data_IF_796381628258
#
_entry.id   IF_796381628258
#
_cell.length_a   1.000
_cell.length_b   1.000
_cell.length_c   1.000
_cell.angle_alpha   90.00
_cell.angle_beta   90.00
_cell.angle_gamma   90.00
#
_symmetry.space_group_name_H-M   'P 1'
#
loop_
_entity.id
_entity.type
_entity.pdbx_description
1 polymer ?
#
# COMPACT_ATOMS: atom_id res chain seq x y z
N UNK A 1 -24.75 -23.20 9.92
CA UNK A 1 -24.48 -24.63 10.02
C UNK A 1 -25.76 -25.17 11.21
N UNK A 2 -25.99 -25.86 10.85
CA UNK A 2 -26.89 -26.61 11.53
C UNK A 2 -26.07 -27.53 12.81
N UNK A 3 -26.58 -27.86 14.19
CA UNK A 3 -26.38 -27.94 15.03
C UNK A 3 -26.63 -29.85 14.91
N UNK A 4 -25.82 -30.47 14.97
CA UNK A 4 -25.55 -32.21 14.68
C UNK A 4 -26.66 -32.77 15.54
N UNK A 5 -26.82 -32.05 16.87
CA UNK A 5 -27.19 -32.29 18.22
C UNK A 5 -28.91 -32.44 18.00
N UNK A 6 -29.13 -31.05 17.57
CA UNK A 6 -31.00 -30.69 17.94
C UNK A 6 -31.44 -30.36 16.21
N UNK A 7 -30.24 -30.30 15.35
CA UNK A 7 -31.16 -30.26 14.00
C UNK A 7 -31.30 -28.69 13.67
N UNK A 8 -30.83 -27.74 14.36
CA UNK A 8 -31.60 -26.54 14.82
C UNK A 8 -30.43 -25.98 13.93
N UNK A 9 -30.76 -25.05 12.93
CA UNK A 9 -30.11 -23.98 12.48
C UNK A 9 -29.66 -22.81 13.32
N UNK A 10 -28.17 -22.48 13.43
CA UNK A 10 -27.54 -21.12 14.33
C UNK A 10 -27.93 -19.92 13.66
N UNK A 11 -28.84 -19.33 14.19
CA UNK A 11 -29.04 -17.83 13.91
C UNK A 11 -27.85 -16.89 13.97
N UNK A 12 -27.61 -15.92 13.44
CA UNK A 12 -26.78 -14.56 13.63
C UNK A 12 -27.45 -13.65 13.90
N UNK A 13 -27.63 -13.72 14.92
CA UNK A 13 -28.83 -13.24 15.96
C UNK A 13 -27.48 -12.15 17.39
N UNK A 14 -27.81 -10.95 17.52
CA UNK A 14 -27.06 -10.05 18.28
C UNK A 14 -26.85 -10.81 19.62
N UNK A 15 -27.75 -11.39 20.10
CA UNK A 15 -27.88 -12.37 21.32
C UNK A 15 -26.54 -14.04 21.54
N UNK A 16 -27.12 -14.35 19.74
CA UNK A 16 -26.27 -16.04 19.73
C UNK A 16 -24.66 -15.00 19.60
N UNK A 17 -24.33 -13.91 19.28
CA UNK A 17 -23.20 -13.23 18.87
C UNK A 17 -22.70 -13.22 20.38
N UNK A 18 -23.72 -12.98 21.49
CA UNK A 18 -23.23 -12.49 22.55
C UNK A 18 -22.79 -13.53 23.35
N UNK A 19 -23.51 -14.53 23.82
CA UNK A 19 -23.55 -15.75 24.05
C UNK A 19 -22.03 -16.61 23.63
N UNK A 20 -21.52 -16.35 22.19
CA UNK A 20 -20.46 -16.81 21.40
C UNK A 20 -19.26 -16.34 22.23
N UNK A 21 -19.33 -15.10 22.43
CA UNK A 21 -18.38 -14.24 23.03
C UNK A 21 -18.32 -14.33 24.49
N UNK A 22 -19.22 -14.79 25.03
CA UNK A 22 -19.18 -15.29 26.95
C UNK A 22 -18.27 -16.66 26.74
N UNK A 23 -18.92 -17.22 26.00
CA UNK A 23 -18.08 -19.04 26.10
C UNK A 23 -16.94 -18.63 25.86
N UNK A 24 -16.50 -18.07 24.68
CA UNK A 24 -14.90 -17.83 24.57
C UNK A 24 -13.81 -16.98 25.00
N UNK A 25 -14.87 -16.34 25.94
CA UNK A 25 -13.84 -15.28 26.90
C UNK A 25 -13.75 -16.22 28.22
N UNK A 26 -14.59 -16.89 28.60
CA UNK A 26 -14.42 -17.80 29.54
C UNK A 26 -13.24 -19.55 28.71
N UNK A 27 -13.15 -19.44 27.71
CA UNK A 27 -12.20 -20.41 27.78
C UNK A 27 -10.92 -19.48 27.85
N UNK A 28 -10.98 -18.12 27.18
CA UNK A 28 -9.90 -17.73 27.31
C UNK A 28 -9.31 -17.73 28.85
N UNK A 29 -10.26 -17.05 29.97
CA UNK A 29 -9.92 -17.21 31.53
C UNK A 29 -8.95 -18.88 32.03
N UNK A 30 -9.81 -19.93 31.13
CA UNK A 30 -9.28 -21.05 31.88
C UNK A 30 -7.99 -21.32 31.17
N UNK A 31 -7.33 -20.88 30.16
CA UNK A 31 -5.87 -21.35 29.99
C UNK A 31 -5.30 -19.69 30.06
N UNK A 32 -5.55 -19.02 30.68
CA UNK A 32 -4.71 -18.07 31.00
C UNK A 32 -4.24 -17.18 29.89
N UNK A 33 -5.04 -16.64 28.51
CA UNK A 33 -5.05 -15.67 27.87
C UNK A 33 -5.46 -14.41 27.53
N UNK A 34 -5.35 -13.37 27.15
CA UNK A 34 -5.75 -12.29 27.14
C UNK A 34 -7.11 -11.88 26.95
N UNK A 35 -8.03 -11.01 27.67
CA UNK A 35 -8.84 -10.83 27.57
C UNK A 35 -9.76 -9.45 27.84
N UNK A 36 -10.77 -9.06 26.40
CA UNK A 36 -10.54 -7.72 26.61
C UNK A 36 -11.69 -7.27 27.63
N UNK A 37 -11.60 -6.98 28.43
CA UNK A 37 -12.09 -6.12 29.82
C UNK A 37 -13.46 -5.25 29.20
N UNK A 38 -12.84 -4.18 28.07
CA UNK A 38 -13.74 -2.94 27.87
C UNK A 38 -14.87 -3.33 26.39
N UNK A 39 -15.71 -3.74 26.73
CA UNK A 39 -16.86 -3.91 25.89
C UNK A 39 -17.49 -2.33 25.65
N UNK A 40 -16.80 -1.17 25.08
CA UNK A 40 -16.95 0.08 25.20
C UNK A 40 -18.54 -0.24 24.10
N UNK A 41 -19.38 0.08 24.21
CA UNK A 41 -20.39 -0.07 23.18
C UNK A 41 -20.01 1.08 22.05
N UNK A 42 -18.82 1.58 21.82
CA UNK A 42 -18.35 2.40 21.14
C UNK A 42 -18.46 1.33 19.46
N UNK A 43 -19.23 2.00 18.84
CA UNK A 43 -19.80 1.98 17.80
C UNK A 43 -18.50 1.48 16.59
N UNK A 44 -18.78 -0.39 16.52
CA UNK A 44 -17.66 -0.77 15.32
C UNK A 44 -17.15 0.51 14.65
N UNK A 45 -15.60 1.09 14.66
CA UNK A 45 -15.32 1.59 14.05
C UNK A 45 -15.01 0.53 12.52
N UNK A 46 -15.64 1.41 11.78
CA UNK A 46 -15.01 1.01 10.28
C UNK A 46 -14.12 0.94 9.48
N UNK A 47 -13.56 0.38 8.92
CA UNK A 47 -11.86 0.38 8.36
C UNK A 47 -11.85 1.70 8.05
N UNK A 48 -13.32 2.01 7.37
CA UNK A 48 -13.06 3.46 6.25
C UNK A 48 -12.75 4.97 7.35
N UNK A 49 -14.09 4.26 8.68
CA UNK A 49 -13.75 5.19 9.63
C UNK A 49 -12.67 5.16 10.59
N UNK A 50 -11.87 3.98 10.63
CA UNK A 50 -10.58 4.09 11.21
C UNK A 50 -9.37 4.81 10.43
N UNK A 51 -9.15 4.89 9.22
CA UNK A 51 -8.55 5.89 8.53
C UNK A 51 -9.10 7.39 8.47
N UNK A 52 -10.51 7.47 8.68
CA UNK A 52 -11.28 8.91 8.03
C UNK A 52 -10.83 9.27 9.73
N UNK A 53 -10.91 9.11 10.92
CA UNK A 53 -10.93 9.51 12.18
C UNK A 53 -9.12 9.45 12.49
N UNK A 54 -8.35 9.39 11.80
CA UNK A 54 -6.76 9.74 11.92
C UNK A 54 -6.58 11.03 11.94
N UNK A 55 -6.14 12.21 12.54
CA UNK A 55 -5.50 13.22 12.57
C UNK A 55 -4.57 13.62 11.63
N UNK A 56 -4.24 13.91 10.58
CA UNK A 56 -2.90 13.78 9.53
C UNK A 56 -1.99 14.14 10.23
N UNK A 57 -1.99 14.38 11.32
CA UNK A 57 -0.89 14.33 12.02
C UNK A 57 -0.16 12.88 12.43
N UNK A 58 -1.35 12.14 12.77
CA UNK A 58 -1.33 10.94 13.11
C UNK A 58 -0.39 10.23 11.73
N UNK A 59 -1.69 10.55 10.37
CA UNK A 59 -0.90 9.59 9.29
C UNK A 59 0.38 10.20 9.13
N UNK A 60 1.54 11.40 8.87
CA UNK A 60 2.50 11.55 9.20
C UNK A 60 3.27 11.22 9.86
N UNK A 61 2.72 10.90 10.97
CA UNK A 61 3.91 10.05 12.20
C UNK A 61 4.09 8.71 12.00
N UNK A 62 2.79 7.63 11.20
CA UNK A 62 2.47 6.56 10.72
C UNK A 62 3.64 6.52 10.01
N UNK A 63 3.87 7.68 8.51
CA UNK A 63 4.58 7.59 7.57
C UNK A 63 6.01 7.78 7.51
N UNK A 64 6.50 8.67 8.62
CA UNK A 64 7.75 8.84 9.50
C UNK A 64 8.24 7.88 9.58
N UNK A 65 7.56 7.28 10.41
CA UNK A 65 7.43 5.76 11.59
C UNK A 65 8.01 4.40 10.24
N UNK A 66 7.24 4.67 9.36
CA UNK A 66 7.71 3.33 8.10
C UNK A 66 8.94 4.03 7.22
N UNK A 67 9.07 5.13 6.73
CA UNK A 67 10.48 5.58 6.74
C UNK A 67 11.90 5.48 6.89
N UNK A 68 11.07 5.45 8.35
CA UNK A 68 12.67 5.48 9.28
C UNK A 68 12.82 3.31 9.41
N UNK A 69 11.82 2.87 9.00
CA UNK A 69 12.16 1.12 8.76
C UNK A 69 12.67 0.75 7.70
N UNK A 70 12.43 1.60 6.81
CA UNK A 70 12.40 1.65 4.93
C UNK A 70 14.34 1.94 4.67
N UNK A 71 14.96 2.76 5.50
CA UNK A 71 16.05 3.41 5.36
C UNK A 71 17.15 2.93 5.83
N UNK A 72 18.14 3.16 5.42
CA UNK A 72 19.83 2.83 6.12
C UNK A 72 20.57 4.46 6.87
N UNK A 73 19.78 5.48 5.52
CA UNK A 73 20.58 6.51 6.01
C UNK A 73 19.66 7.91 5.75
N UNK A 74 19.59 8.89 6.57
CA UNK A 74 19.40 10.15 6.35
C UNK A 74 18.66 10.63 5.03
N UNK A 75 19.50 10.41 4.00
CA UNK A 75 19.45 10.47 2.03
C UNK A 75 17.86 9.58 1.47
N UNK A 76 18.51 8.44 2.24
CA UNK A 76 17.21 7.31 1.97
C UNK A 76 16.14 7.79 2.50
N UNK A 77 15.38 8.21 3.82
CA UNK A 77 14.50 8.51 4.53
C UNK A 77 14.13 9.41 3.68
N UNK A 78 14.43 10.94 3.31
CA UNK A 78 14.16 11.79 2.25
C UNK A 78 13.48 11.28 1.32
N UNK A 79 14.12 10.43 0.41
CA UNK A 79 13.99 9.90 -0.87
C UNK A 79 12.58 8.70 -0.62
N UNK A 80 12.65 7.90 0.19
CA UNK A 80 11.14 7.53 0.60
C UNK A 80 9.71 8.12 1.35
N UNK A 81 10.12 9.29 1.92
CA UNK A 81 9.01 10.12 2.15
C UNK A 81 8.53 10.77 0.54
N UNK A 82 9.53 11.61 -0.58
CA UNK A 82 9.14 12.35 -1.59
C UNK A 82 8.87 11.18 -2.54
N UNK A 83 8.69 9.69 -2.33
CA UNK A 83 7.84 8.53 -3.05
C UNK A 83 6.62 8.55 -2.63
N UNK A 84 6.46 8.64 -1.35
CA UNK A 84 5.16 8.95 -1.01
C UNK A 84 4.42 9.91 -1.24
N UNK A 85 5.09 10.62 -1.74
CA UNK A 85 4.13 12.26 -2.20
C UNK A 85 4.77 13.69 -1.09
N UNK A 86 5.58 13.45 -0.39
CA UNK A 86 5.69 14.40 0.20
C UNK A 86 6.93 15.11 -0.14
N UNK A 87 6.31 16.83 0.02
CA UNK A 87 7.25 17.45 -0.22
C UNK A 87 8.37 17.99 0.83
N UNK A 88 9.52 18.07 0.87
CA UNK A 88 10.31 18.08 1.92
C UNK A 88 10.89 20.01 1.88
N UNK A 89 10.32 20.68 3.18
CA UNK A 89 11.32 21.90 3.09
C UNK A 89 12.23 22.16 4.32
N UNK A 90 13.00 22.06 3.61
CA UNK A 90 14.43 22.61 4.79
C UNK A 90 14.66 24.19 5.47
N UNK A 91 14.15 24.27 6.52
CA UNK A 91 14.31 26.41 7.01
C UNK A 91 14.97 26.05 8.22
N UNK A 92 16.29 26.09 7.98
CA UNK A 92 17.52 26.34 9.34
C UNK A 92 17.55 25.16 9.77
N UNK A 93 17.10 25.09 11.06
CA UNK A 93 17.53 23.56 11.72
C UNK A 93 15.72 22.53 11.96
N UNK A 94 14.61 23.42 11.06
CA UNK A 94 13.67 23.03 10.91
C UNK A 94 13.34 21.97 9.88
N UNK A 95 12.81 20.81 9.63
CA UNK A 95 12.14 20.32 8.48
C UNK A 95 10.87 20.11 8.35
N UNK A 96 10.16 20.69 7.60
CA UNK A 96 8.45 20.95 7.54
C UNK A 96 8.38 19.79 6.07
N UNK A 97 7.43 18.68 6.39
CA UNK A 97 6.83 17.84 5.45
C UNK A 97 5.43 18.29 4.93
N UNK A 98 5.00 18.22 3.72
CA UNK A 98 3.94 18.55 3.13
C UNK A 98 3.31 17.59 2.40
N UNK A 99 2.42 16.61 2.52
CA UNK A 99 2.07 15.58 1.57
C UNK A 99 1.08 16.67 0.66
N UNK A 100 1.16 15.85 -0.52
CA UNK A 100 0.04 16.47 -1.75
C UNK A 100 -1.22 16.89 -1.57
N UNK A 101 -2.04 15.88 -1.17
CA UNK A 101 -2.84 16.32 -0.10
C UNK A 101 -3.64 17.07 0.97
N UNK A 102 -2.26 17.49 1.54
CA UNK A 102 -2.50 18.43 2.47
C UNK A 102 -2.22 20.17 2.06
N UNK A 103 -3.38 20.83 2.97
CA UNK A 103 -3.41 22.64 2.80
C UNK A 103 -2.21 23.08 3.51
N UNK A 104 -1.96 22.47 4.48
CA UNK A 104 -0.48 23.53 4.87
C UNK A 104 0.54 21.99 5.67
N UNK A 105 1.78 22.77 5.49
CA UNK A 105 2.89 21.67 5.84
C UNK A 105 2.75 21.27 8.03
N UNK A 106 3.83 20.55 7.89
CA UNK A 106 3.68 20.18 9.22
C UNK A 106 5.54 19.87 9.78
N UNK A 107 6.08 20.64 10.34
CA UNK A 107 6.86 20.65 11.27
C UNK A 107 7.37 19.63 12.24
N UNK A 108 8.39 18.86 11.54
CA UNK A 108 9.07 17.69 12.41
C UNK A 108 8.96 17.97 14.25
N UNK A 109 9.40 18.93 14.49
CA UNK A 109 9.45 19.45 15.83
C UNK A 109 7.99 19.83 16.37
N UNK A 110 7.15 19.84 15.58
CA UNK A 110 5.66 19.80 16.41
C UNK A 110 5.22 18.55 16.50
N UNK A 111 5.55 17.17 15.84
CA UNK A 111 4.93 16.10 15.89
C UNK A 111 5.30 15.64 16.82
N UNK A 112 6.54 16.11 17.50
CA UNK A 112 7.18 15.75 19.28
C UNK A 112 8.64 15.02 19.57
N UNK A 113 9.23 14.97 20.59
CA UNK A 113 10.29 15.08 20.33
C UNK A 113 11.48 13.62 19.57
N UNK A 114 10.46 13.00 19.65
CA UNK A 114 10.04 11.15 18.75
C UNK A 114 10.74 11.60 17.44
N UNK A 115 10.11 13.09 17.27
CA UNK A 115 10.50 13.06 15.90
C UNK A 115 10.86 14.23 15.42
N UNK A 116 12.04 14.76 16.29
CA UNK A 116 12.82 15.07 15.52
C UNK A 116 14.27 14.84 14.99
N UNK A 117 15.03 15.40 14.15
CA UNK A 117 15.71 14.94 12.87
C UNK A 117 17.35 14.45 14.04
N UNK A 118 17.28 14.52 15.16
CA UNK A 118 18.15 13.70 15.48
C UNK A 118 18.51 12.64 16.01
N UNK A 119 16.78 12.57 16.81
CA UNK A 119 15.79 11.48 17.28
C UNK A 119 15.66 10.71 15.86
N UNK A 120 15.38 10.71 15.07
CA UNK A 120 15.16 9.73 13.85
C UNK A 120 16.41 9.63 13.11
N UNK A 121 17.50 10.14 12.73
CA UNK A 121 18.81 9.62 12.89
C UNK A 121 19.43 8.71 13.59
N UNK A 122 19.20 8.98 14.52
CA UNK A 122 19.45 7.80 15.98
C UNK A 122 18.15 6.78 15.46
N UNK A 123 17.34 6.70 15.55
CA UNK A 123 16.38 5.83 15.33
C UNK A 123 16.61 4.68 14.16
N UNK A 124 17.04 5.21 12.56
CA UNK A 124 17.59 4.99 11.44
C UNK A 124 19.00 4.12 12.03
N UNK A 125 19.72 4.43 12.59
CA UNK A 125 21.48 3.60 13.08
C UNK A 125 20.98 2.43 14.13
N UNK A 126 19.81 2.67 14.73
CA UNK A 126 19.69 1.82 15.70
C UNK A 126 18.61 0.65 15.61
N UNK A 127 18.03 1.14 14.39
CA UNK A 127 17.24 -0.12 13.61
C UNK A 127 17.85 -0.15 12.00
N UNK A 128 19.33 -1.16 12.46
CA UNK A 128 19.40 -1.72 11.40
C UNK A 128 18.90 -2.64 10.37
N UNK A 129 18.74 -2.21 9.42
CA UNK A 129 16.77 -3.07 8.36
C UNK A 129 16.41 -4.38 9.19
N UNK A 130 16.14 -4.40 10.46
CA UNK A 130 15.36 -5.92 10.24
C UNK A 130 14.82 -5.93 8.94
N UNK A 131 16.31 -6.93 8.28
CA UNK A 131 15.79 -7.58 6.70
C UNK A 131 14.70 -7.19 6.68
N UNK A 132 14.39 -6.25 5.32
CA UNK A 132 13.38 -6.15 4.05
C UNK A 132 13.55 -7.63 3.61
N UNK A 133 13.38 -8.26 3.72
CA UNK A 133 12.10 -9.07 4.83
C UNK A 133 11.10 -7.83 4.69
N UNK A 134 10.95 -7.60 3.39
CA UNK A 134 9.76 -8.47 2.51
C UNK A 134 9.70 -9.43 2.53
N UNK A 135 9.58 -10.54 2.93
CA UNK A 135 9.64 -12.02 3.08
C UNK A 135 8.82 -12.39 1.57
N UNK A 136 9.72 -11.88 0.77
CA UNK A 136 8.95 -12.01 -0.48
C UNK A 136 8.47 -13.44 -0.44
N UNK A 137 7.68 -13.58 -0.66
CA UNK A 137 6.36 -15.19 -1.00
C UNK A 137 7.90 -16.19 -1.44
N UNK A 138 8.51 -16.14 -1.66
CA UNK A 138 9.96 -16.73 -2.31
C UNK A 138 11.20 -17.40 -0.53
N UNK A 139 11.37 -16.12 0.47
CA UNK A 139 12.29 -16.15 1.15
C UNK A 139 11.63 -17.14 2.37
N UNK A 140 10.12 -17.18 2.61
CA UNK A 140 9.57 -17.48 3.91
C UNK A 140 9.29 -19.67 3.20
N UNK A 141 9.53 -19.33 1.56
CA UNK A 141 9.84 -20.76 0.77
C UNK A 141 11.36 -21.23 0.61
N UNK A 142 11.91 -20.64 1.28
CA UNK A 142 13.20 -20.77 1.08
C UNK A 142 14.08 -21.05 -0.42
N UNK A 143 12.92 -20.39 -1.01
CA UNK A 143 13.18 -20.00 -2.77
C UNK A 143 13.76 -18.68 -3.00
N UNK A 144 15.55 -19.05 -3.80
CA UNK A 144 16.43 -17.70 -4.04
C UNK A 144 15.35 -17.42 -5.81
N UNK A 145 14.52 -16.38 -6.09
CA UNK A 145 13.73 -16.29 -6.59
C UNK A 145 14.99 -14.83 -7.82
N UNK A 146 16.24 -14.31 -6.88
CA UNK A 146 17.21 -13.36 -7.37
C UNK A 146 18.20 -14.02 -8.50
N UNK A 147 18.51 -15.37 -7.60
CA UNK A 147 19.40 -15.96 -8.69
C UNK A 147 18.67 -16.43 -10.03
N UNK A 148 17.38 -16.64 -9.93
CA UNK A 148 16.61 -17.14 -11.34
C UNK A 148 16.72 -15.30 -12.42
N UNK A 149 15.74 -14.75 -11.46
CA UNK A 149 16.21 -13.57 -12.13
C UNK A 149 17.02 -12.86 -12.71
N UNK A 150 18.40 -13.33 -12.29
CA UNK A 150 19.68 -12.59 -12.82
C UNK A 150 20.01 -13.67 -13.99
N UNK A 151 19.98 -14.54 -13.77
CA UNK A 151 20.32 -15.70 -15.04
C UNK A 151 19.31 -15.42 -16.20
N UNK A 152 17.74 -14.81 -15.91
CA UNK A 152 16.77 -14.80 -17.07
C UNK A 152 17.06 -13.31 -17.89
N UNK A 153 18.28 -12.33 -16.95
CA UNK A 153 18.93 -11.30 -17.19
C UNK A 153 19.83 -10.87 -18.25
N UNK A 154 20.40 -12.14 -18.32
CA UNK A 154 21.87 -12.69 -19.19
C UNK A 154 21.61 -13.62 -19.57
N UNK A 155 20.07 -13.97 -20.17
CA UNK A 155 19.82 -15.07 -21.07
C UNK A 155 20.23 -16.30 -20.36
N UNK A 156 21.49 -16.62 -19.35
CA UNK A 156 22.38 -18.02 -19.22
C UNK A 156 21.30 -19.01 -18.06
N UNK A 157 19.54 -18.88 -18.47
CA UNK A 157 18.95 -20.03 -17.74
C UNK A 157 18.50 -20.85 -19.09
N UNK A 158 18.93 -22.34 -17.71
CA UNK A 158 19.20 -23.20 -18.40
C UNK A 158 18.25 -24.21 -18.98
N UNK A 159 17.74 -24.66 -20.14
CA UNK A 159 16.34 -25.63 -20.22
C UNK A 159 15.65 -25.92 -19.17
N UNK A 160 16.29 -26.91 -18.46
CA UNK A 160 15.43 -27.64 -17.01
C UNK A 160 15.19 -26.18 -15.86
N UNK A 161 15.98 -25.06 -16.13
CA UNK A 161 15.66 -24.05 -15.34
C UNK A 161 14.53 -23.32 -15.76
N UNK A 162 13.82 -23.00 -17.30
CA UNK A 162 13.02 -22.29 -17.58
C UNK A 162 11.74 -23.29 -17.26
N UNK A 163 11.96 -24.63 -17.46
CA UNK A 163 10.57 -25.55 -17.23
C UNK A 163 10.42 -25.36 -15.77
N UNK A 164 11.40 -25.16 -15.24
CA UNK A 164 10.84 -25.19 -13.51
C UNK A 164 10.29 -24.14 -12.79
N UNK A 165 10.63 -22.83 -13.52
CA UNK A 165 10.27 -21.32 -13.05
C UNK A 165 9.09 -21.62 -13.94
N UNK A 166 8.19 -22.30 -15.33
CA UNK A 166 7.23 -22.02 -15.63
C UNK A 166 6.43 -23.56 -14.77
N UNK A 167 6.83 -24.15 -14.21
CA UNK A 167 5.72 -25.02 -13.49
C UNK A 167 5.62 -24.17 -12.05
N UNK A 168 6.73 -23.67 -11.21
CA UNK A 168 6.65 -22.79 -10.29
C UNK A 168 5.14 -21.70 -9.97
N UNK A 169 5.28 -21.44 -11.70
CA UNK A 169 4.67 -20.33 -12.14
C UNK A 169 3.05 -20.88 -12.12
N UNK A 170 2.95 -21.58 -12.46
CA UNK A 170 1.62 -22.62 -12.48
C UNK A 170 1.25 -22.60 -11.49
N UNK A 171 1.98 -23.98 -11.00
CA UNK A 171 1.48 -24.18 -9.34
C UNK A 171 0.81 -23.06 -8.13
N UNK A 172 1.23 -21.35 -8.68
CA UNK A 172 1.20 -20.25 -7.83
C UNK A 172 2.12 -20.09 -7.17
N UNK A 173 2.96 -21.01 -6.85
CA UNK A 173 4.65 -20.76 -5.99
C UNK A 173 4.80 -19.57 -6.39
N UNK A 174 5.19 -18.65 -7.34
CA UNK A 174 5.43 -17.90 -7.53
C UNK A 174 4.25 -16.76 -8.17
N UNK A 175 4.07 -15.95 -6.95
CA UNK A 175 2.63 -15.19 -6.81
C UNK A 175 2.12 -15.06 -8.27
N UNK A 176 1.18 -15.17 -8.94
CA UNK A 176 0.28 -14.83 -9.80
C UNK A 176 0.04 -13.27 -9.83
N UNK A 177 0.50 -12.29 -10.28
CA UNK A 177 -0.16 -11.21 -10.70
C UNK A 177 -1.67 -11.25 -10.40
N UNK A 178 -2.34 -11.36 -9.33
CA UNK A 178 -3.52 -11.45 -9.50
C UNK A 178 -4.05 -10.09 -9.73
N UNK A 179 -5.32 -9.62 -10.45
CA UNK A 179 -5.79 -8.79 -11.51
C UNK A 179 -6.40 -8.08 -9.65
N UNK A 180 -5.78 -7.02 -9.30
CA UNK A 180 -6.11 -6.08 -8.18
C UNK A 180 -8.16 -6.09 -8.37
N UNK A 181 -8.69 -6.34 -7.29
CA UNK A 181 -10.24 -6.03 -8.33
C UNK A 181 -10.40 -4.77 -7.89
N UNK A 182 -10.15 -3.83 -9.09
CA UNK A 182 -10.28 -2.19 -9.00
C UNK A 182 -11.82 -2.29 -8.53
N UNK A 183 -11.95 -0.66 -7.78
CA UNK A 183 -13.04 -0.16 -7.86
C UNK A 183 -13.46 -0.11 -8.75
N UNK A 184 -15.00 0.79 -8.41
CA UNK A 184 -15.80 0.91 -9.86
C UNK A 184 -14.95 2.29 -9.69
N UNK A 185 -14.72 3.23 -8.93
CA UNK A 185 -14.05 4.46 -9.29
C UNK A 185 -12.81 4.79 -10.09
N UNK A 186 -11.51 3.85 -9.66
CA UNK A 186 -10.39 3.31 -10.04
C UNK A 186 -10.37 2.95 -11.35
N UNK A 187 -11.91 2.19 -11.99
CA UNK A 187 -11.51 1.80 -13.11
C UNK A 187 -12.39 2.98 -13.81
N UNK A 188 -12.62 4.09 -13.39
CA UNK A 188 -13.59 5.11 -14.08
C UNK A 188 -12.31 6.32 -14.21
N UNK A 189 -11.05 6.17 -13.28
CA UNK A 189 -9.82 6.90 -13.50
C UNK A 189 -9.03 6.26 -14.82
N UNK A 190 -8.92 4.65 -14.95
CA UNK A 190 -8.19 3.88 -15.22
C UNK A 190 -8.50 4.67 -16.73
N UNK A 191 -9.95 4.61 -17.06
CA UNK A 191 -10.52 5.13 -18.76
C UNK A 191 -9.95 6.44 -18.65
N UNK A 192 -10.09 7.19 -17.76
CA UNK A 192 -9.65 8.28 -18.14
C UNK A 192 -8.29 8.25 -18.16
N UNK A 193 -7.35 8.01 -17.59
CA UNK A 193 -5.78 7.86 -17.72
C UNK A 193 -5.41 7.52 -19.37
N UNK A 194 -6.42 6.22 -19.78
CA UNK A 194 -6.33 5.61 -21.08
C UNK A 194 -6.62 6.91 -21.96
N UNK A 195 -7.65 7.77 -22.17
CA UNK A 195 -8.79 9.07 -22.96
C UNK A 195 -7.20 9.62 -22.85
N UNK A 196 -7.08 10.09 -22.34
CA UNK A 196 -5.74 11.16 -21.80
C UNK A 196 -4.91 10.56 -22.79
N UNK A 197 -3.88 9.08 -22.38
CA UNK A 197 -2.72 8.57 -23.53
C UNK A 197 -3.38 8.88 -24.54
N UNK A 198 -4.05 8.26 -25.20
CA UNK A 198 -4.79 8.47 -26.72
C UNK A 198 -4.40 10.33 -27.13
N UNK A 199 -5.27 11.09 -26.28
CA UNK A 199 -4.97 12.39 -26.93
C UNK A 199 -3.59 12.87 -27.56
N UNK A 200 -3.20 12.34 -26.17
CA UNK A 200 -1.61 12.91 -26.03
C UNK A 200 -0.97 12.19 -27.41
N UNK A 201 -0.88 11.09 -27.25
CA UNK A 201 -0.58 10.39 -28.75
C UNK A 201 -1.00 10.94 -29.91
N UNK A 202 -2.13 11.26 -30.24
CA UNK A 202 -2.55 12.05 -30.93
C UNK A 202 -1.97 13.44 -31.30
N UNK A 203 -1.93 13.80 -30.58
CA UNK A 203 -1.11 15.14 -30.23
C UNK A 203 0.52 15.41 -30.91
N UNK A 204 1.28 14.38 -30.08
CA UNK A 204 2.47 14.14 -31.25
C UNK A 204 2.61 13.28 -31.93
N UNK A 205 1.56 12.71 -32.45
CA UNK A 205 1.67 11.84 -33.87
C UNK A 205 1.48 13.17 -34.66
N UNK A 206 0.89 13.96 -34.62
CA UNK A 206 0.84 15.16 -35.55
C UNK A 206 1.40 16.64 -35.60
N UNK A 207 2.20 16.50 -34.29
CA UNK A 207 3.28 17.69 -34.07
C UNK A 207 2.04 18.66 -33.96
N UNK A 208 1.26 18.71 -33.01
CA UNK A 208 0.65 20.11 -32.83
C UNK A 208 1.05 20.44 -31.53
N UNK A 209 1.36 21.76 -32.04
CA UNK A 209 1.75 22.73 -30.61
C UNK A 209 0.81 24.02 -30.45
N UNK A 210 -0.57 24.29 -31.31
CA UNK A 210 -1.44 25.00 -30.98
C UNK A 210 -2.53 24.62 -31.10
N UNK A 211 -3.57 24.97 -30.09
CA UNK A 211 -5.00 24.27 -30.45
C UNK A 211 -5.18 24.42 -31.81
N UNK A 212 -5.06 25.77 -32.48
CA UNK A 212 -5.64 26.28 -33.94
C UNK A 212 -5.56 25.20 -34.77
N UNK A 213 -4.26 24.36 -35.12
CA UNK A 213 -3.34 23.47 -35.79
C UNK A 213 -5.19 22.10 -35.42
N UNK A 214 -5.01 22.15 -34.38
CA UNK A 214 -5.87 20.52 -33.82
C UNK A 214 -7.65 20.94 -34.31
N UNK A 215 -7.97 22.07 -34.76
CA UNK A 215 -9.10 22.83 -35.26
C UNK A 215 -9.13 22.57 -36.99
N UNK A 216 -7.91 23.55 -37.77
CA UNK A 216 -7.64 23.20 -39.25
C UNK A 216 -7.69 21.47 -39.20
N UNK A 217 -7.45 20.82 -38.39
CA UNK A 217 -6.71 19.20 -38.73
C UNK A 217 -7.83 18.60 -38.63
N UNK A 218 -9.51 19.19 -37.26
CA UNK A 218 -10.48 18.48 -37.72
C UNK A 218 -11.57 19.15 -38.90
N UNK A 219 -11.54 20.15 -39.13
CA UNK A 219 -11.84 20.89 -40.35
C UNK A 219 -11.52 20.44 -41.55
N UNK A 220 -10.60 20.08 -42.13
CA UNK A 220 -9.88 19.52 -43.50
C UNK A 220 -10.32 18.20 -43.11
N UNK A 221 -10.32 17.53 -41.86
CA UNK A 221 -10.82 16.02 -42.35
C UNK A 221 -12.43 16.17 -42.53
N UNK A 222 -13.31 17.10 -41.68
CA UNK A 222 -14.85 16.69 -42.56
C UNK A 222 -14.58 17.45 -44.15
N UNK A 223 -13.72 18.18 -44.16
CA UNK A 223 -14.03 18.45 -45.53
C UNK A 223 -13.69 17.54 -46.79
N UNK A 224 -13.14 16.42 -46.51
CA UNK A 224 -12.02 15.20 -47.07
C UNK A 224 -13.54 13.98 -46.95
N UNK A 225 -14.67 13.89 -46.82
CA UNK A 225 -15.63 12.77 -46.14
C UNK A 225 -17.06 13.76 -47.10
#
# INVERSE_FOLDING_TARGET
MISFVDGKRYCNTKIDMNRLKDISDELCRKYHLSIIEEHSHSKSITHKQYHHNKSLRSIIKNDIDIAIQNSVTLTEFYRTLENEGYEITFKNTDISLKHINAKRPVRLKSLGDNYDIDTIKQRIISHPIQDYQQQNYFDKHKFDILSFWMKYKTQELSGLQKYYLKYLYKFVVIPKKHPVKLTKEMKQDIKYLDMICEHTKFILTNNFTTLEQVQDYKEKRYSKL
#
